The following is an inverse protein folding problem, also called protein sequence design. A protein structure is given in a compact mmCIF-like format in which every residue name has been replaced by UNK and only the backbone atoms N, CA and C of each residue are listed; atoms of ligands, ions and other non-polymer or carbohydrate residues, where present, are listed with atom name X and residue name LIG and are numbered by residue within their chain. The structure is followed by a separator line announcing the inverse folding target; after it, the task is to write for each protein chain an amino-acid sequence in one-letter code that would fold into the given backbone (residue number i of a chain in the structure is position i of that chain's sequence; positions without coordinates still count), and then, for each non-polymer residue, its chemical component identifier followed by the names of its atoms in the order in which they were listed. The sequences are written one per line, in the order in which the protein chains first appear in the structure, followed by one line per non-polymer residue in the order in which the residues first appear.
data_IF_092750539990
#
_entry.id   IF_092750539990
#
_cell.length_a   1.000
_cell.length_b   1.000
_cell.length_c   1.000
_cell.angle_alpha   90.00
_cell.angle_beta   90.00
_cell.angle_gamma   90.00
#
_symmetry.space_group_name_H-M   'P 1'
#
loop_
_entity.id
_entity.type
_entity.pdbx_description
1 polymer ?
#
# COMPACT_ATOMS: atom_id res chain seq x y z
N UNK A 1 -14.53 20.95 12.98
CA UNK A 1 -13.08 21.40 11.98
C UNK A 1 -11.88 20.16 12.69
N UNK A 2 -11.86 19.76 14.27
CA UNK A 2 -10.92 18.92 14.97
C UNK A 2 -11.12 17.84 13.97
N UNK A 3 -11.53 17.21 13.75
CA UNK A 3 -11.73 16.02 12.82
C UNK A 3 -11.65 16.00 11.51
N UNK A 4 -11.57 16.72 10.71
CA UNK A 4 -10.74 17.19 9.47
C UNK A 4 -8.91 17.26 9.71
N UNK A 5 -8.83 18.26 10.74
CA UNK A 5 -7.42 18.04 11.33
C UNK A 5 -6.77 17.34 11.85
N UNK A 6 -7.31 15.92 12.61
CA UNK A 6 -7.08 14.53 13.21
C UNK A 6 -6.84 13.59 11.37
N UNK A 7 -8.08 13.42 10.95
CA UNK A 7 -8.00 12.57 9.69
C UNK A 7 -6.78 13.10 8.73
N UNK A 8 -6.47 14.47 8.38
CA UNK A 8 -5.32 14.70 7.74
C UNK A 8 -4.13 14.62 8.01
N UNK A 9 -3.79 14.66 9.75
CA UNK A 9 -2.80 14.54 10.75
C UNK A 9 -2.56 12.50 10.09
N UNK A 10 -3.72 12.08 10.33
CA UNK A 10 -3.68 10.31 10.43
C UNK A 10 -3.50 9.89 9.45
N UNK A 11 -4.10 10.44 8.11
CA UNK A 11 -3.65 9.79 6.75
C UNK A 11 -2.66 10.62 5.88
N UNK A 12 -1.72 11.77 6.72
CA UNK A 12 -0.45 12.03 5.90
C UNK A 12 0.47 11.17 6.60
N UNK A 13 0.24 10.64 7.87
CA UNK A 13 1.53 9.75 8.47
C UNK A 13 1.00 8.01 8.05
N UNK A 14 0.10 8.20 7.58
CA UNK A 14 -0.60 6.60 6.83
C UNK A 14 0.63 6.72 4.94
N UNK A 15 0.16 7.75 4.55
CA UNK A 15 0.86 7.71 3.39
C UNK A 15 1.87 7.96 3.35
N UNK A 16 2.80 8.63 4.41
CA UNK A 16 3.66 8.94 4.26
C UNK A 16 5.07 7.46 4.71
N UNK A 17 4.25 6.49 5.16
CA UNK A 17 4.72 5.37 6.17
C UNK A 17 4.56 4.58 4.96
N UNK A 18 3.58 4.71 3.82
CA UNK A 18 3.36 3.73 2.61
C UNK A 18 4.97 3.96 1.69
N UNK A 19 4.94 5.48 1.43
CA UNK A 19 5.64 6.09 0.74
C UNK A 19 7.62 5.30 1.24
N UNK A 20 7.66 6.13 2.18
CA UNK A 20 8.87 5.42 3.25
C UNK A 20 9.28 3.58 2.88
N UNK A 21 7.96 2.39 3.18
CA UNK A 21 8.02 1.38 3.05
C UNK A 21 8.23 1.01 1.55
N UNK A 22 7.91 1.50 0.29
CA UNK A 22 7.97 1.90 -0.84
C UNK A 22 9.38 1.61 -1.19
N UNK A 23 10.22 2.90 -1.15
CA UNK A 23 11.42 3.37 -1.19
C UNK A 23 12.66 2.48 -0.61
N UNK A 24 12.23 1.83 0.74
CA UNK A 24 13.02 1.11 1.80
C UNK A 24 12.83 -0.85 0.55
N UNK A 25 11.89 -0.96 0.44
CA UNK A 25 12.04 -1.93 -0.46
C UNK A 25 12.17 -2.07 -1.92
N UNK A 26 12.69 -1.37 -2.49
CA UNK A 26 13.11 -1.29 -3.86
C UNK A 26 14.21 -0.53 -3.88
N UNK A 27 15.12 0.03 -3.30
CA UNK A 27 16.03 0.78 -2.64
C UNK A 27 16.50 2.35 -3.25
N UNK A 28 15.04 2.72 -3.42
CA UNK A 28 14.87 4.25 -4.15
C UNK A 28 15.33 5.14 -2.96
N UNK A 29 16.10 6.41 -3.88
CA UNK A 29 16.12 7.79 -2.84
C UNK A 29 15.22 8.26 -2.40
N UNK A 30 15.38 8.38 -1.35
CA UNK A 30 14.12 9.69 -0.28
C UNK A 30 13.99 11.14 -0.68
N UNK A 31 12.91 11.44 -1.58
CA UNK A 31 12.73 12.69 -1.49
C UNK A 31 11.39 13.16 -0.42
N UNK A 32 11.93 13.78 0.89
CA UNK A 32 10.92 13.77 1.98
C UNK A 32 9.93 14.89 1.70
N UNK A 33 10.15 15.71 1.09
CA UNK A 33 9.23 17.03 0.55
C UNK A 33 8.62 16.82 -0.33
N UNK A 34 8.43 15.65 -1.37
CA UNK A 34 7.88 15.40 -2.52
C UNK A 34 7.01 14.32 -1.80
N UNK A 35 7.68 13.59 -0.69
CA UNK A 35 6.51 12.86 -0.11
C UNK A 35 5.48 13.14 0.53
N UNK A 36 5.71 14.29 1.35
CA UNK A 36 4.84 14.95 2.28
C UNK A 36 4.15 15.61 1.46
N UNK A 37 4.48 16.06 0.43
CA UNK A 37 3.33 16.88 -0.41
C UNK A 37 2.45 15.79 -1.14
N UNK A 38 2.81 14.32 -1.84
CA UNK A 38 2.21 13.46 -2.60
C UNK A 38 1.22 12.89 -1.36
N UNK A 39 1.48 13.01 0.34
CA UNK A 39 1.04 12.65 1.06
C UNK A 39 -0.45 13.11 1.55
N UNK A 40 -0.18 14.53 1.44
CA UNK A 40 -0.75 15.85 1.98
C UNK A 40 -1.77 15.57 0.41
N UNK A 41 -1.89 15.65 -0.75
CA UNK A 41 -2.52 15.86 -1.47
C UNK A 41 -3.90 14.18 -1.72
N UNK A 42 -2.98 12.87 -1.62
CA UNK A 42 -3.51 11.72 -1.00
C UNK A 42 -4.69 11.84 -0.21
N UNK A 43 -4.24 12.42 1.24
CA UNK A 43 -5.34 12.90 2.29
C UNK A 43 -6.26 13.48 1.70
N UNK A 44 -5.99 14.81 1.34
CA UNK A 44 -6.81 15.47 0.90
C UNK A 44 -8.18 14.96 0.10
N UNK A 45 -7.58 14.21 -0.89
CA UNK A 45 -8.83 13.65 -1.99
C UNK A 45 -9.31 12.55 -1.24
N UNK A 46 -8.79 11.89 -0.59
CA UNK A 46 -9.20 10.71 0.48
C UNK A 46 -10.78 11.21 1.65
N UNK A 47 -10.28 12.56 2.13
CA UNK A 47 -11.27 13.40 3.14
C UNK A 47 -12.35 13.65 2.20
N UNK A 48 -12.06 14.03 1.09
CA UNK A 48 -13.21 14.47 0.36
C UNK A 48 -14.28 13.44 -0.41
N UNK A 49 -13.72 11.89 -0.57
CA UNK A 49 -14.19 11.16 -1.20
C UNK A 49 -15.24 10.84 0.19
N UNK A 50 -14.73 10.39 1.38
CA UNK A 50 -15.23 9.46 2.37
C UNK A 50 -16.65 10.90 2.96
N UNK A 51 -15.75 12.35 3.05
CA UNK A 51 -17.09 12.87 4.37
C UNK A 51 -17.45 14.39 3.38
N UNK A 52 -17.43 14.41 2.19
CA UNK A 52 -18.20 15.11 1.61
C UNK A 52 -19.06 14.59 0.12
N UNK A 53 -18.42 13.52 -0.40
CA UNK A 53 -19.12 12.64 -1.51
C UNK A 53 -19.67 11.12 -1.08
N UNK A 54 -19.42 11.00 0.19
CA UNK A 54 -19.86 9.42 0.75
C UNK A 54 -19.43 8.50 -0.17
N UNK A 55 -18.75 9.09 -0.94
CA UNK A 55 -18.28 7.23 -2.09
C UNK A 55 -16.98 6.85 -1.48
N UNK A 56 -17.40 6.46 0.00
CA UNK A 56 -16.01 5.07 0.24
C UNK A 56 -15.45 4.56 -0.50
N UNK A 57 -16.62 3.95 -1.36
CA UNK A 57 -16.14 2.14 -2.18
C UNK A 57 -15.17 2.85 -3.46
N UNK A 58 -14.78 3.67 -3.55
CA UNK A 58 -13.99 4.66 -4.86
C UNK A 58 -12.93 4.37 -4.24
N UNK A 59 -12.62 4.87 -3.01
CA UNK A 59 -11.52 5.89 -2.35
C UNK A 59 -10.79 4.84 -2.48
N UNK A 60 -10.38 4.00 -1.84
CA UNK A 60 -8.99 2.70 -2.17
C UNK A 60 -8.68 2.45 -4.34
N UNK A 61 -9.77 2.43 -4.46
CA UNK A 61 -8.95 2.58 -6.21
C UNK A 61 -8.48 3.97 -6.28
N UNK A 62 -8.89 4.78 -5.58
CA UNK A 62 -8.39 6.29 -6.67
C UNK A 62 -7.23 6.76 -5.69
N UNK A 63 -6.67 5.82 -4.25
CA UNK A 63 -5.96 6.19 -3.26
C UNK A 63 -4.47 5.41 -4.28
N UNK A 64 -4.89 3.75 -4.41
CA UNK A 64 -3.52 3.20 -5.64
C UNK A 64 -3.23 4.24 -7.02
N UNK A 65 -4.35 4.40 -7.21
CA UNK A 65 -4.28 5.04 -8.38
C UNK A 65 -3.28 6.32 -8.40
N UNK A 66 -3.42 7.16 -7.46
CA UNK A 66 -2.88 8.94 -7.13
C UNK A 66 -1.36 7.91 -6.90
N UNK A 67 -1.52 7.14 -5.74
CA UNK A 67 0.13 6.71 -5.60
C UNK A 67 1.12 6.08 -6.78
N UNK A 68 0.31 5.39 -7.58
CA UNK A 68 0.63 5.39 -8.92
C UNK A 68 1.21 6.02 -9.89
N UNK A 69 0.14 7.42 -9.73
CA UNK A 69 0.33 8.86 -10.68
C UNK A 69 1.47 9.42 -9.96
N UNK A 70 1.81 9.65 -8.30
CA UNK A 70 3.29 10.51 -7.88
C UNK A 70 4.24 9.58 -8.04
N UNK A 71 4.05 7.97 -7.70
CA UNK A 71 5.75 7.35 -8.52
C UNK A 71 6.09 7.39 -9.93
N UNK A 72 4.77 7.80 -10.57
CA UNK A 72 5.51 7.91 -12.09
C UNK A 72 5.93 9.08 -12.56
N UNK A 73 4.94 10.23 -11.96
CA UNK A 73 5.02 11.48 -12.23
C UNK A 73 5.99 12.53 -11.41
N UNK A 74 5.84 12.25 -10.22
CA UNK A 74 6.77 13.14 -9.43
C UNK A 74 7.76 12.66 -8.77
N UNK A 75 7.51 11.13 -8.40
CA UNK A 75 9.30 10.27 -8.44
C UNK A 75 10.27 9.84 -9.70
N UNK A 76 9.49 10.34 -11.08
CA UNK A 76 9.59 9.75 -12.51
C UNK A 76 10.52 8.42 -12.56
N UNK A 77 9.86 7.70 -12.36
CA UNK A 77 9.95 6.17 -12.28
C UNK A 77 9.29 5.38 -13.72
N UNK A 78 9.62 4.86 -14.49
CA UNK A 78 8.95 4.71 -15.56
C UNK A 78 7.62 3.91 -14.99
N UNK A 79 6.73 4.11 -16.02
CA UNK A 79 4.89 3.61 -15.66
C UNK A 79 5.11 2.01 -15.03
N UNK A 80 6.02 0.99 -15.70
CA UNK A 80 6.12 -0.09 -15.41
C UNK A 80 6.59 -1.10 -14.17
N UNK A 81 7.72 -0.10 -13.87
CA UNK A 81 7.65 -0.55 -13.00
C UNK A 81 7.63 0.36 -11.37
N UNK A 82 6.91 1.49 -11.81
CA UNK A 82 6.00 2.15 -10.99
C UNK A 82 5.08 1.52 -10.53
N UNK A 83 4.24 0.56 -10.97
CA UNK A 83 3.47 -0.26 -11.35
C UNK A 83 3.44 -1.34 -9.86
N UNK A 84 4.47 -2.03 -10.60
CA UNK A 84 4.97 -2.83 -9.35
C UNK A 84 5.29 -2.07 -8.05
N UNK A 85 5.96 -0.82 -8.24
CA UNK A 85 6.69 -0.45 -6.76
C UNK A 85 4.98 0.00 -6.24
N UNK A 86 4.15 0.30 -6.70
CA UNK A 86 3.12 0.41 -5.79
C UNK A 86 2.50 -0.50 -5.42
N UNK A 87 2.02 -1.51 -6.21
CA UNK A 87 0.76 -2.56 -5.95
C UNK A 87 1.67 -3.75 -4.92
N UNK A 88 3.13 -3.79 -5.35
CA UNK A 88 3.54 -4.62 -4.01
C UNK A 88 3.38 -3.95 -2.55
N UNK A 89 3.62 -2.67 -2.48
CA UNK A 89 3.58 -1.65 -1.12
C UNK A 89 2.70 -2.17 -0.84
N UNK A 90 1.67 -1.56 -1.48
CA UNK A 90 -0.12 -1.44 -1.31
C UNK A 90 -0.57 -2.62 -0.66
N UNK A 91 -0.24 -3.67 -1.18
CA UNK A 91 -0.60 -4.63 -0.86
C UNK A 91 -0.03 -5.14 0.51
N UNK A 92 1.30 -4.99 0.75
CA UNK A 92 2.13 -5.10 2.14
C UNK A 92 1.63 -4.70 2.91
N UNK A 93 1.41 -3.32 2.58
CA UNK A 93 0.70 -2.25 3.64
C UNK A 93 -0.81 -2.92 4.16
N UNK A 94 -1.60 -3.63 2.92
CA UNK A 94 -2.82 -4.13 3.70
C UNK A 94 -2.43 -5.76 4.28
N UNK A 95 -1.61 -6.14 4.11
CA UNK A 95 -1.45 -7.39 5.05
C UNK A 95 -1.07 -6.76 6.19
N UNK A 96 -0.08 -5.89 6.42
CA UNK A 96 0.52 -5.44 7.59
C UNK A 96 -1.25 -4.71 8.48
N UNK A 97 -2.04 -4.27 7.56
CA UNK A 97 -3.24 -3.50 8.45
C UNK A 97 -4.03 -4.52 8.69
N UNK A 98 -4.40 -5.65 7.93
CA UNK A 98 -4.77 -6.90 8.23
C UNK A 98 -4.64 -7.62 9.66
N UNK A 99 -3.15 -7.90 9.54
CA UNK A 99 -2.42 -8.10 10.66
C UNK A 99 -2.55 -7.50 12.24
N UNK A 100 -2.64 -6.09 12.10
CA UNK A 100 -2.79 -5.14 13.39
C UNK A 100 -4.34 -5.53 13.63
N UNK A 101 -5.31 -5.20 12.35
CA UNK A 101 -6.78 -5.73 12.61
C UNK A 101 -7.16 -6.79 13.29
N UNK A 102 -6.42 -7.73 13.13
CA UNK A 102 -6.90 -9.06 13.63
C UNK A 102 -6.27 -9.54 15.13
N UNK A 103 -5.06 -8.97 15.62
CA UNK A 103 -4.56 -8.64 16.98
C UNK A 103 -5.35 -7.89 17.72
N UNK A 104 -6.05 -6.80 17.41
CA UNK A 104 -6.77 -5.96 18.20
C UNK A 104 -7.99 -6.74 18.50
N UNK A 105 -8.64 -7.30 16.91
CA UNK A 105 -9.83 -8.05 16.90
C UNK A 105 -10.01 -9.04 18.63
N UNK A 106 -8.52 -9.55 18.63
CA UNK A 106 -8.12 -10.64 19.23
C UNK A 106 -8.39 -10.39 21.11
N UNK A 107 -7.59 -8.88 20.86
CA UNK A 107 -7.49 -8.47 22.48
C UNK A 107 -8.58 -7.91 23.06
N UNK A 108 -10.08 -7.71 22.40
CA UNK A 108 -11.19 -7.32 22.33
C UNK A 108 -11.35 -5.69 22.34
N UNK A 109 -10.26 -5.21 21.51
CA UNK A 109 -10.11 -3.73 21.42
C UNK A 109 -11.22 -3.44 20.23
N UNK A 110 -11.37 -4.30 19.34
CA UNK A 110 -12.18 -4.51 18.45
C UNK A 110 -13.39 -5.25 18.12
N UNK A 111 -14.58 -5.30 17.86
CA UNK A 111 -15.68 -5.99 17.62
C UNK A 111 -15.80 -5.53 16.02
N UNK A 112 -16.41 -6.38 15.01
CA UNK A 112 -16.45 -6.65 13.46
C UNK A 112 -17.24 -5.21 13.21
N UNK A 113 -18.36 -5.19 14.25
CA UNK A 113 -19.54 -4.53 13.58
C UNK A 113 -19.56 -2.85 13.70
N UNK A 114 -18.31 -1.99 14.83
CA UNK A 114 -17.98 -1.08 15.39
C UNK A 114 -17.20 0.07 14.09
N UNK A 115 -16.58 -0.57 13.51
CA UNK A 115 -15.08 0.08 12.49
C UNK A 115 -16.10 1.35 12.05
N UNK A 116 -16.75 1.35 11.55
CA UNK A 116 -17.58 2.90 10.84
C UNK A 116 -18.06 3.88 11.79
N UNK A 117 -18.12 3.63 13.24
CA UNK A 117 -18.65 4.36 14.24
C UNK A 117 -17.71 4.87 15.43
N UNK A 118 -16.54 4.22 15.32
CA UNK A 118 -15.10 3.79 16.09
C UNK A 118 -13.77 4.98 15.74
N UNK A 119 -14.07 6.12 15.64
CA UNK A 119 -12.97 7.02 15.16
C UNK A 119 -11.93 7.07 15.25
N UNK A 120 -11.95 6.09 17.09
CA UNK A 120 -10.74 6.13 18.08
C UNK A 120 -10.19 4.87 17.68
N UNK A 121 -11.01 3.69 17.39
CA UNK A 121 -10.40 2.39 16.84
C UNK A 121 -9.40 2.59 15.37
N UNK A 122 -10.62 3.55 14.47
CA UNK A 122 -10.10 3.64 13.24
C UNK A 122 -8.86 4.42 13.41
N UNK A 123 -8.76 5.62 14.06
CA UNK A 123 -6.85 6.32 14.39
C UNK A 123 -5.96 5.42 14.49
N UNK A 124 -6.53 4.41 15.90
CA UNK A 124 -5.24 3.70 16.32
C UNK A 124 -5.04 2.83 15.43
N UNK A 125 -5.84 1.78 14.79
CA UNK A 125 -5.17 1.30 13.53
C UNK A 125 -4.31 1.71 12.76
N UNK A 126 -5.17 2.93 12.10
CA UNK A 126 -3.87 3.59 11.21
C UNK A 126 -2.57 3.94 11.60
N UNK A 127 -2.43 4.19 13.54
CA UNK A 127 -1.23 4.86 13.61
C UNK A 127 0.20 3.55 14.03
N UNK A 128 -0.96 2.13 14.64
CA UNK A 128 -0.05 0.98 14.75
C UNK A 128 0.28 0.21 13.35
N UNK A 129 -0.27 0.66 12.29
CA UNK A 129 0.11 0.32 10.81
C UNK A 129 0.93 1.01 10.58
N UNK A 130 1.12 2.52 10.45
CA UNK A 130 2.08 3.30 9.82
C UNK A 130 3.40 2.85 11.04
N UNK A 131 3.10 3.16 11.69
CA UNK A 131 4.29 2.49 12.84
C UNK A 131 4.64 1.09 12.18
N UNK A 132 4.19 -0.10 12.36
CA UNK A 132 4.35 -1.29 11.99
C UNK A 132 5.43 -1.15 9.87
N UNK A 133 5.00 -0.45 9.45
CA UNK A 133 5.25 -0.04 8.14
C UNK A 133 6.32 0.58 8.28
N UNK A 134 6.89 1.18 9.00
CA UNK A 134 8.18 2.07 9.00
C UNK A 134 9.09 1.67 9.87
N UNK A 135 8.90 0.49 10.68
CA UNK A 135 9.71 -0.62 11.18
C UNK A 135 10.18 -1.40 10.12
N UNK A 136 9.13 -1.80 9.89
CA UNK A 136 9.48 -3.01 8.52
C UNK A 136 10.68 -1.98 7.49
N UNK A 137 10.27 -1.11 6.82
CA UNK A 137 11.27 -0.28 5.92
C UNK A 137 12.49 -0.32 6.59
N UNK A 138 12.43 0.49 8.13
CA UNK A 138 14.22 0.67 8.83
C UNK A 138 14.66 -1.20 8.86
N UNK A 139 13.75 -2.13 8.96
CA UNK A 139 14.58 -3.36 9.05
C UNK A 139 15.18 -3.48 7.70
N UNK A 140 14.54 -3.84 6.86
CA UNK A 140 14.85 -3.61 5.41
C UNK A 140 16.23 -2.85 5.16
N UNK A 141 16.19 -1.75 5.60
CA UNK A 141 17.17 -0.84 4.69
C UNK A 141 17.97 -1.16 5.80
N UNK A 142 18.22 -1.71 7.12
CA UNK A 142 19.22 -2.67 7.91
C UNK A 142 20.18 -3.49 7.54
N UNK A 143 19.40 -4.68 7.08
CA UNK A 143 19.47 -5.76 6.18
C UNK A 143 19.93 -5.47 4.82
N UNK A 144 19.72 -4.08 4.57
CA UNK A 144 20.07 -4.53 2.92
C UNK A 144 19.33 -5.07 2.26
N UNK A 145 18.33 -5.59 2.25
CA UNK A 145 17.01 -6.55 1.68
C UNK A 145 16.41 -6.52 0.66
N UNK A 146 16.59 -4.89 0.17
CA UNK A 146 15.82 -3.85 -1.23
C UNK A 146 16.19 -4.78 -2.25
N UNK A 147 15.35 -5.02 -2.98
CA UNK A 147 15.56 -5.17 -4.79
C UNK A 147 15.94 -3.90 -5.40
N UNK A 148 17.12 -4.06 -6.24
CA UNK A 148 18.06 -3.07 -7.18
C UNK A 148 17.22 -2.96 -9.07
N UNK A 149 16.22 -3.73 -9.25
CA UNK A 149 16.32 -4.25 -10.67
C UNK A 149 15.27 -2.56 -10.68
N UNK A 150 14.71 -2.02 -10.08
CA UNK A 150 13.89 -0.63 -10.57
C UNK A 150 14.73 0.12 -10.88
N UNK A 151 14.88 0.75 -12.11
CA UNK A 151 15.57 1.94 -12.56
C UNK A 151 15.24 3.26 -12.38
N UNK A 152 16.52 4.12 -11.77
CA UNK A 152 15.88 5.78 -11.49
C UNK A 152 15.53 6.24 -12.39
N UNK A 153 15.31 6.09 -13.55
CA UNK A 153 14.95 6.60 -15.06
C UNK A 153 14.07 6.72 -15.26
N UNK A 154 12.44 7.50 -16.14
CA UNK A 154 11.44 7.26 -16.38
C UNK A 154 11.65 6.62 -18.41
N UNK A 155 12.90 7.02 -18.96
CA UNK A 155 13.01 6.34 -20.16
C UNK A 155 14.14 5.41 -20.74
N UNK A 156 13.74 4.29 -19.53
CA UNK A 156 13.98 2.86 -19.57
C UNK A 156 13.02 2.00 -20.49
N UNK A 157 13.90 1.52 -21.66
CA UNK A 157 13.18 0.77 -22.84
C UNK A 157 13.03 -0.43 -21.82
N UNK A 158 12.04 -1.13 -21.36
CA UNK A 158 10.92 -2.22 -20.93
C UNK A 158 11.28 -3.86 -21.94
N UNK A 159 12.45 -4.25 -21.73
CA UNK A 159 12.43 -5.86 -22.28
C UNK A 159 11.07 -6.40 -22.20
N UNK A 160 10.13 -6.98 -22.71
CA UNK A 160 8.82 -7.93 -22.37
C UNK A 160 9.32 -9.15 -21.80
N UNK A 161 9.71 -9.73 -21.16
CA UNK A 161 10.67 -11.05 -20.69
C UNK A 161 9.49 -11.57 -20.22
N UNK A 162 9.30 -12.92 -19.82
CA UNK A 162 8.64 -13.55 -19.23
C UNK A 162 8.32 -13.23 -18.06
N UNK A 163 8.98 -12.93 -17.37
CA UNK A 163 9.47 -12.31 -15.73
C UNK A 163 8.34 -10.77 -15.67
N UNK A 164 8.65 -10.39 -16.67
CA UNK A 164 7.96 -8.86 -16.72
C UNK A 164 6.05 -8.78 -16.92
N UNK A 165 6.22 -9.99 -17.86
CA UNK A 165 4.45 -10.40 -17.80
C UNK A 165 4.28 -11.01 -17.02
N UNK A 166 4.49 -11.81 -16.17
CA UNK A 166 4.47 -12.13 -15.09
C UNK A 166 4.00 -11.51 -14.15
N UNK A 167 4.94 -10.05 -13.79
CA UNK A 167 4.77 -9.18 -12.89
C UNK A 167 3.47 -8.14 -13.26
N UNK A 168 2.93 -8.33 -14.59
CA UNK A 168 2.35 -7.45 -14.98
C UNK A 168 0.35 -8.30 -14.19
N UNK A 169 0.46 -9.79 -15.03
CA UNK A 169 -0.39 -10.58 -14.39
C UNK A 169 -0.59 -10.15 -12.69
N UNK A 170 0.60 -10.48 -11.73
CA UNK A 170 0.65 -10.52 -10.41
C UNK A 170 -0.28 -9.31 -10.06
N UNK A 171 -0.42 -7.94 -10.76
CA UNK A 171 -0.21 -6.52 -9.80
C UNK A 171 -1.82 -6.77 -10.72
N UNK A 172 -2.17 -7.05 -11.76
CA UNK A 172 -3.75 -7.18 -12.24
C UNK A 172 -4.05 -7.89 -11.11
N UNK A 173 -3.57 -8.65 -10.72
CA UNK A 173 -4.71 -10.07 -9.76
C UNK A 173 -4.76 -9.38 -8.59
N UNK A 174 -3.47 -8.37 -8.09
CA UNK A 174 -3.52 -7.94 -6.52
C UNK A 174 -4.57 -6.89 -6.54
N UNK A 175 -4.79 -6.37 -7.60
CA UNK A 175 -5.92 -4.68 -8.06
C UNK A 175 -6.94 -5.71 -7.55
N UNK A 176 -6.93 -6.87 -8.37
CA UNK A 176 -8.60 -7.58 -8.52
C UNK A 176 -9.08 -8.41 -7.28
N UNK A 177 -8.21 -8.73 -6.97
CA UNK A 177 -7.90 -9.62 -5.04
C UNK A 177 -8.34 -8.32 -4.00
N UNK A 178 -8.28 -6.96 -3.90
CA UNK A 178 -7.84 -5.74 -3.49
C UNK A 178 -9.30 -5.40 -3.11
N UNK A 179 -10.24 -5.00 -4.34
CA UNK A 179 -11.53 -4.81 -5.23
C UNK A 179 -12.19 -5.77 -4.15
N UNK A 180 -12.12 -7.11 -4.47
CA UNK A 180 -13.08 -7.95 -3.47
C UNK A 180 -13.12 -8.10 -2.25
N UNK A 181 -11.65 -7.71 -1.66
CA UNK A 181 -11.82 -7.62 -0.23
C UNK A 181 -13.12 -6.21 0.27
N UNK A 182 -13.03 -5.79 -0.33
CA UNK A 182 -13.35 -4.12 0.52
C UNK A 182 -14.84 -4.80 -0.09
N UNK A 183 -15.34 -5.04 -1.23
CA UNK A 183 -17.10 -5.76 -1.70
C UNK A 183 -17.04 -6.66 -0.29
N UNK A 184 -16.19 -7.41 0.25
CA UNK A 184 -16.69 -8.30 1.16
C UNK A 184 -16.73 -7.84 2.35
N UNK A 185 -15.82 -6.78 2.74
CA UNK A 185 -16.12 -6.50 4.22
C UNK A 185 -17.47 -5.54 4.12
N UNK A 186 -17.64 -5.01 3.01
CA UNK A 186 -18.84 -4.35 3.50
C UNK A 186 -19.67 -5.06 3.74
N UNK A 187 -20.08 -6.37 3.52
CA UNK A 187 -21.13 -7.35 3.60
C UNK A 187 -20.82 -8.18 4.71
N UNK A 188 -20.22 -8.03 5.51
CA UNK A 188 -20.05 -9.07 6.95
C UNK A 188 -20.11 -10.78 6.87
N UNK A 189 -19.16 -11.09 6.22
CA UNK A 189 -19.11 -12.40 5.84
C UNK A 189 -17.46 -12.68 6.61
N UNK A 190 -17.58 -13.56 7.40
CA UNK A 190 -16.40 -14.85 7.85
C UNK A 190 -15.30 -14.68 7.07
N UNK A 191 -15.06 -14.68 5.82
CA UNK A 191 -14.11 -15.17 4.95
C UNK A 191 -12.69 -14.48 4.49
N UNK A 192 -12.79 -12.96 5.38
CA UNK A 192 -11.49 -12.30 5.69
C UNK A 192 -10.34 -12.96 6.08
N UNK A 193 -10.53 -13.92 6.70
CA UNK A 193 -9.39 -14.93 6.98
C UNK A 193 -8.75 -15.77 5.56
N UNK A 194 -9.85 -16.30 5.14
CA UNK A 194 -9.05 -17.03 3.57
C UNK A 194 -8.74 -15.99 2.67
N UNK A 195 -9.40 -14.80 2.68
CA UNK A 195 -8.85 -13.88 1.93
C UNK A 195 -7.35 -13.22 2.07
N UNK A 196 -7.04 -13.07 3.42
CA UNK A 196 -5.86 -12.70 4.01
C UNK A 196 -4.43 -13.66 3.39
N UNK A 197 -4.94 -14.76 3.68
CA UNK A 197 -3.81 -16.35 3.46
C UNK A 197 -3.52 -15.85 1.46
N UNK A 198 -4.46 -15.89 0.97
CA UNK A 198 -4.73 -15.51 -0.52
C UNK A 198 -3.65 -14.25 -0.85
N UNK A 199 -4.27 -13.09 -0.09
CA UNK A 199 -3.28 -11.69 -0.45
C UNK A 199 -1.72 -11.93 0.00
N UNK A 200 -1.23 -12.59 1.54
CA UNK A 200 0.05 -13.42 1.94
C UNK A 200 0.61 -14.16 0.72
N UNK A 201 0.28 -14.94 -0.11
CA UNK A 201 0.23 -15.80 -1.23
C UNK A 201 0.79 -15.19 -2.75
N UNK A 202 0.06 -14.14 -2.93
CA UNK A 202 0.18 -12.94 -3.77
C UNK A 202 1.74 -12.10 -3.23
N UNK A 203 1.75 -11.88 -2.28
CA UNK A 203 2.77 -11.09 -1.66
C UNK A 203 3.63 -11.95 -1.70
N UNK A 204 3.99 -13.53 -1.34
CA UNK A 204 5.00 -14.29 -1.72
C UNK A 204 5.48 -14.53 -2.77
N UNK A 205 4.45 -14.45 -3.88
CA UNK A 205 4.56 -14.48 -5.17
C UNK A 205 5.38 -13.50 -5.87
N UNK A 206 5.15 -12.33 -5.86
CA UNK A 206 5.68 -11.25 -5.66
C UNK A 206 7.48 -10.80 -5.55
N UNK A 207 7.14 -11.18 -4.06
CA UNK A 207 8.70 -11.26 -3.53
C UNK A 207 9.67 -12.43 -4.17
N UNK A 208 8.84 -13.49 -4.52
CA UNK A 208 9.91 -14.59 -4.99
C UNK A 208 10.15 -13.74 -7.07
N UNK A 209 9.51 -13.41 -7.69
CA UNK A 209 9.72 -12.78 -8.49
C UNK A 209 10.73 -11.72 -8.83
N UNK A 210 10.23 -10.49 -7.65
CA UNK A 210 11.38 -9.83 -7.33
C UNK A 210 12.92 -9.96 -7.33
N UNK A 211 12.85 -11.31 -6.23
CA UNK A 211 14.11 -11.36 -5.84
C UNK A 211 14.89 -12.63 -7.04
N UNK A 212 13.83 -13.20 -8.25
CA UNK A 212 14.31 -13.78 -9.20
C UNK A 212 14.76 -12.62 -10.03
N UNK A 213 14.37 -11.66 -10.33
CA UNK A 213 14.45 -10.51 -11.73
C UNK A 213 15.75 -9.83 -11.11
N UNK A 214 15.78 -9.37 -9.43
CA UNK A 214 16.77 -9.02 -9.07
C UNK A 214 18.53 -9.85 -9.24
N UNK A 215 18.31 -11.35 -9.59
CA UNK A 215 19.60 -12.07 -9.27
C UNK A 215 19.73 -12.31 -10.85
N UNK A 216 18.63 -12.18 -11.70
CA UNK A 216 18.59 -12.92 -13.53
C UNK A 216 19.62 -11.11 -13.71
N UNK A 217 20.51 -11.67 -14.40
CA UNK A 217 21.58 -10.35 -15.29
C UNK A 217 20.44 -10.02 -16.54
N UNK A 218 18.71 -10.11 -16.72
CA UNK A 218 18.36 -9.89 -17.96
C UNK A 218 17.79 -7.72 -17.63
#
# INVERSE_FOLDING_TARGET
MVDFILFMVFSIMETMAMYYLMFRLFKFDMYPISIVFASAVASFISYTNRNVYEIQSIDVLVQIFLMFMFVWLLFRVHPFYAGIMTCSTYLGYVIIQATCYFILEVIGIFEIKALTNNIVGTNLLQTLTAFSAWLLGWWIKKGRKGFDFVPHSQFVMVKMSKINIMFIGMNALSVFVLSFVYNLFAHDNMKLVYIFFVLILIMYCILYFSYKKDRSDD
#
